data_IF_428388582654
#
_entry.id   IF_428388582654
#
_cell.length_a   1.000
_cell.length_b   1.000
_cell.length_c   1.000
_cell.angle_alpha   90.00
_cell.angle_beta   90.00
_cell.angle_gamma   90.00
#
_symmetry.space_group_name_H-M   'P 1'
#
loop_
_entity.id
_entity.type
_entity.pdbx_description
1 polymer ?
#
# COMPACT_ATOMS: atom_id res chain seq x y z
N UNK A 1 1.05 37.73 -21.28
CA UNK A 1 0.19 36.50 -20.87
C UNK A 1 1.84 35.93 -19.75
N UNK A 2 2.72 36.09 -19.97
CA UNK A 2 4.10 35.18 -19.06
C UNK A 2 3.76 35.21 -17.74
N UNK A 3 3.13 36.13 -16.80
CA UNK A 3 3.44 36.06 -15.90
C UNK A 3 2.18 34.91 -14.97
N UNK A 4 1.13 34.72 -15.66
CA UNK A 4 0.25 33.82 -14.82
C UNK A 4 0.48 32.47 -14.93
N UNK A 5 1.96 32.36 -15.84
CA UNK A 5 1.95 31.12 -15.80
C UNK A 5 3.10 30.27 -14.41
N UNK A 6 4.26 31.43 -14.81
CA UNK A 6 5.16 31.22 -13.32
C UNK A 6 4.84 30.83 -12.34
N UNK A 7 3.17 31.73 -11.48
CA UNK A 7 2.58 31.31 -10.27
C UNK A 7 2.35 30.11 -10.30
N UNK A 8 1.61 29.79 -10.48
CA UNK A 8 0.66 28.40 -10.99
C UNK A 8 2.11 27.17 -10.93
N UNK A 9 3.29 27.54 -11.42
CA UNK A 9 4.20 26.51 -11.22
C UNK A 9 4.52 26.51 -9.84
N UNK A 10 4.67 27.45 -9.08
CA UNK A 10 4.94 28.02 -7.66
C UNK A 10 4.14 26.86 -6.46
N UNK A 11 2.65 27.32 -7.08
CA UNK A 11 1.93 26.33 -6.54
C UNK A 11 1.92 24.60 -6.21
N UNK A 12 2.63 23.92 -7.00
CA UNK A 12 2.89 22.65 -6.78
C UNK A 12 3.68 22.44 -5.57
N UNK A 13 4.85 23.56 -5.45
CA UNK A 13 5.90 23.11 -4.75
C UNK A 13 4.81 23.68 -3.24
N UNK A 14 3.94 24.40 -3.08
CA UNK A 14 3.40 24.89 -1.75
C UNK A 14 2.82 23.76 -1.01
N UNK A 15 2.65 23.93 0.60
CA UNK A 15 1.97 22.49 0.92
C UNK A 15 0.36 22.76 0.15
N UNK A 16 0.07 24.32 0.81
CA UNK A 16 -1.56 24.42 0.64
C UNK A 16 -1.73 25.39 -0.42
N UNK A 17 -0.79 25.38 -1.52
CA UNK A 17 -1.18 26.00 -3.02
C UNK A 17 -2.46 25.94 -3.84
N UNK A 18 -2.81 25.93 -4.75
CA UNK A 18 -4.00 25.92 -5.23
C UNK A 18 -3.81 25.48 -7.16
N UNK A 19 -2.93 24.96 -7.32
CA UNK A 19 -2.69 24.27 -8.54
C UNK A 19 -3.95 23.92 -9.78
N UNK A 20 -3.46 24.46 -11.00
CA UNK A 20 -4.51 24.31 -11.84
C UNK A 20 -4.96 23.00 -11.95
N UNK A 21 -6.26 22.21 -12.22
CA UNK A 21 -6.27 20.72 -12.37
C UNK A 21 -5.30 20.30 -13.64
N UNK A 22 -5.43 21.14 -14.74
CA UNK A 22 -4.43 20.09 -15.84
C UNK A 22 -2.92 20.09 -15.13
N UNK A 23 -2.09 20.71 -14.29
CA UNK A 23 -1.16 20.57 -13.62
C UNK A 23 -0.99 19.34 -12.87
N UNK A 24 -1.99 19.20 -11.60
CA UNK A 24 -1.99 18.28 -10.64
C UNK A 24 -2.68 17.29 -11.53
N UNK A 25 -3.24 16.76 -12.21
CA UNK A 25 -4.03 15.25 -12.78
C UNK A 25 -2.89 14.95 -13.55
N UNK A 26 -1.96 14.67 -13.68
CA UNK A 26 -0.59 13.89 -14.49
C UNK A 26 -0.19 13.49 -13.25
N UNK A 27 0.23 14.49 -12.47
CA UNK A 27 0.93 14.28 -11.22
C UNK A 27 0.49 13.36 -10.30
N UNK A 28 -1.05 13.33 -10.31
CA UNK A 28 -2.01 12.68 -9.47
C UNK A 28 -1.90 11.28 -9.90
N UNK A 29 -1.70 11.10 -10.99
CA UNK A 29 -1.60 9.87 -12.09
C UNK A 29 -0.36 9.56 -11.42
N UNK A 30 0.85 9.83 -11.71
CA UNK A 30 2.10 9.00 -11.39
C UNK A 30 1.60 9.00 -9.70
N UNK A 31 1.38 9.19 -9.35
CA UNK A 31 1.00 8.91 -7.79
C UNK A 31 0.32 7.64 -7.68
N UNK A 32 -0.67 7.63 -8.55
CA UNK A 32 -1.64 6.23 -8.38
C UNK A 32 -0.90 5.51 -9.32
N UNK A 33 -0.84 5.30 -10.64
CA UNK A 33 0.24 4.11 -10.95
C UNK A 33 1.43 3.55 -9.97
N UNK A 34 1.87 4.51 -9.39
CA UNK A 34 3.03 3.56 -8.23
C UNK A 34 2.38 2.80 -7.29
N UNK A 35 1.06 3.13 -7.00
CA UNK A 35 0.56 2.58 -5.61
C UNK A 35 -0.49 1.34 -5.83
N UNK A 36 -0.90 2.06 -6.89
CA UNK A 36 -2.51 0.85 -7.48
C UNK A 36 -2.13 -0.48 -6.99
N UNK A 37 -1.36 -1.14 -8.21
CA UNK A 37 -1.15 -2.28 -7.56
C UNK A 37 -0.34 -3.11 -6.37
N UNK A 38 0.11 -2.07 -5.41
CA UNK A 38 0.44 -2.09 -4.01
C UNK A 38 -0.99 -2.49 -2.95
N UNK A 39 -2.18 -1.50 -3.71
CA UNK A 39 -3.18 -1.74 -3.11
C UNK A 39 -3.69 -2.81 -3.17
N UNK A 40 -3.76 -3.47 -4.22
CA UNK A 40 -4.67 -4.12 -4.87
C UNK A 40 -3.67 -6.08 -4.19
N UNK A 41 -2.49 -6.18 -4.33
CA UNK A 41 -2.08 -7.37 -4.62
C UNK A 41 -2.40 -8.16 -2.93
N UNK A 42 -1.70 -7.21 -2.33
CA UNK A 42 -2.06 -8.12 -0.86
C UNK A 42 -3.48 -8.46 -0.62
N UNK A 43 -5.09 -7.68 -1.27
CA UNK A 43 -5.88 -8.29 -0.97
C UNK A 43 -6.09 -9.59 -2.10
N UNK A 44 -5.51 -9.43 -3.09
CA UNK A 44 -6.13 -10.96 -3.92
C UNK A 44 -4.77 -11.88 -3.12
N UNK A 45 -4.07 -11.80 -2.63
CA UNK A 45 -2.98 -12.81 -1.94
C UNK A 45 -3.74 -13.56 -0.87
N UNK A 46 -4.09 -12.39 -0.12
CA UNK A 46 -5.29 -12.96 1.31
C UNK A 46 -6.56 -13.96 0.85
N UNK A 47 -6.85 -13.13 -0.34
CA UNK A 47 -8.19 -14.05 -1.19
C UNK A 47 -8.16 -15.07 -1.26
N UNK A 48 -7.07 -15.59 -2.20
CA UNK A 48 -5.79 -16.59 -2.35
C UNK A 48 -6.23 -17.73 -1.44
N UNK A 49 -5.46 -17.31 -0.35
CA UNK A 49 -5.26 -18.36 0.69
C UNK A 49 -6.36 -18.40 1.91
N UNK A 50 -7.18 -17.45 2.20
CA UNK A 50 -8.26 -17.82 2.52
C UNK A 50 -9.89 -18.48 1.94
N UNK A 51 -9.74 -18.85 0.28
CA UNK A 51 -10.26 -19.48 -0.20
C UNK A 51 -11.79 -18.56 -0.42
N UNK A 52 -11.59 -17.46 -0.86
CA UNK A 52 -12.88 -16.30 -0.55
C UNK A 52 -13.69 -16.29 -2.40
N UNK A 53 -14.76 -16.40 -2.36
CA UNK A 53 -15.40 -16.10 -3.61
C UNK A 53 -14.57 -15.18 -4.41
N UNK A 54 -14.84 -15.04 -5.54
CA UNK A 54 -14.93 -14.25 -6.82
C UNK A 54 -15.22 -12.54 -6.21
N UNK A 55 -16.80 -12.73 -5.72
CA UNK A 55 -17.57 -11.74 -5.41
C UNK A 55 -16.56 -11.02 -3.84
N UNK A 56 -16.52 -11.92 -2.86
CA UNK A 56 -15.66 -11.37 -1.52
C UNK A 56 -14.87 -10.77 -1.76
N UNK A 57 -13.77 -11.43 -3.13
CA UNK A 57 -12.47 -10.75 -3.77
C UNK A 57 -12.74 -9.89 -4.16
N UNK A 58 -13.61 -9.02 -4.91
CA UNK A 58 -14.27 -7.86 -5.51
C UNK A 58 -14.55 -6.84 -4.22
N UNK A 59 -15.04 -7.51 -3.41
CA UNK A 59 -15.77 -6.78 -1.79
C UNK A 59 -14.37 -5.94 -1.00
N UNK A 60 -13.11 -7.57 -0.87
CA UNK A 60 -11.88 -7.12 -0.25
C UNK A 60 -11.25 -6.07 -0.57
N UNK A 61 -11.20 -6.00 -2.45
CA UNK A 61 -9.79 -5.16 -3.28
C UNK A 61 -10.64 -3.92 -2.73
N UNK A 62 -12.20 -3.37 -3.00
CA UNK A 62 -12.77 -2.24 -3.20
C UNK A 62 -12.90 -1.66 -1.74
N UNK A 63 -13.15 -2.06 -0.96
CA UNK A 63 -12.64 -1.94 0.91
C UNK A 63 -11.28 -1.43 0.66
N UNK A 64 -9.96 -1.98 0.33
CA UNK A 64 -9.15 -1.85 0.50
C UNK A 64 -8.39 -0.62 -0.08
N UNK A 65 -8.94 -0.22 -1.61
CA UNK A 65 -8.67 0.80 -2.46
C UNK A 65 -9.28 2.08 -1.47
N UNK A 66 -10.89 2.08 -1.11
CA UNK A 66 -11.28 3.01 -0.74
C UNK A 66 -10.66 3.35 0.36
N UNK A 67 -10.67 2.62 1.55
CA UNK A 67 -9.64 2.61 2.68
C UNK A 67 -8.31 3.24 2.63
N UNK A 68 -7.55 2.90 1.50
CA UNK A 68 -6.41 3.74 0.90
C UNK A 68 -6.52 5.13 0.60
N UNK A 69 -7.28 5.25 -0.01
CA UNK A 69 -8.23 6.63 -0.27
C UNK A 69 -8.32 7.39 1.35
N UNK A 70 -9.13 7.26 1.91
CA UNK A 70 -9.78 7.74 2.96
C UNK A 70 -8.40 7.99 4.40
N UNK A 71 -7.81 6.96 4.12
CA UNK A 71 -6.61 7.00 4.88
C UNK A 71 -5.89 8.15 4.56
N UNK A 72 -5.92 8.03 3.38
CA UNK A 72 -4.46 9.33 2.57
C UNK A 72 -5.39 10.44 2.42
N UNK A 73 -6.39 11.35 2.81
CA UNK A 73 -7.23 12.30 2.68
C UNK A 73 -6.93 12.69 3.97
N UNK A 74 -7.11 11.40 5.36
CA UNK A 74 -7.11 12.16 6.94
C UNK A 74 -6.01 12.55 7.07
N UNK A 75 -4.59 12.17 6.31
CA UNK A 75 -2.81 12.21 7.04
C UNK A 75 -2.89 13.76 6.05
N UNK A 76 -3.52 13.79 4.73
CA UNK A 76 -2.91 14.96 4.05
C UNK A 76 -4.30 16.60 4.51
N UNK A 77 -5.48 15.72 4.85
CA UNK A 77 -6.03 17.13 5.38
C UNK A 77 -6.50 16.91 6.95
N UNK A 78 -6.18 17.00 7.91
CA UNK A 78 -6.31 16.79 9.15
C UNK A 78 -7.99 17.75 9.53
N UNK A 79 -8.60 17.24 9.32
CA UNK A 79 -10.30 17.96 9.79
C UNK A 79 -10.52 17.36 11.40
N UNK A 80 -10.05 16.52 11.63
CA UNK A 80 -10.48 15.74 13.22
C UNK A 80 -9.59 16.72 14.19
N UNK A 81 -9.94 17.47 15.13
CA UNK A 81 -9.13 18.13 15.83
C UNK A 81 -9.84 17.85 17.24
N UNK A 82 -8.59 17.32 18.24
CA UNK A 82 -9.29 16.97 19.39
C UNK A 82 -8.06 17.63 20.67
N UNK A 83 -8.52 18.70 21.34
CA UNK A 83 -7.68 19.49 22.33
C UNK A 83 -6.36 19.79 21.95
N UNK A 84 -5.38 19.40 21.93
CA UNK A 84 -4.04 19.19 21.58
C UNK A 84 -3.53 18.28 20.21
N UNK A 85 -4.18 17.42 20.11
CA UNK A 85 -4.19 16.46 18.91
C UNK A 85 -5.32 16.85 17.79
N UNK A 86 -4.75 16.24 16.54
CA UNK A 86 -5.19 16.35 15.46
C UNK A 86 -5.35 15.14 14.64
N UNK A 87 -5.88 14.24 13.92
CA UNK A 87 -6.23 13.06 13.20
C UNK A 87 -5.59 13.19 12.47
N UNK A 88 -4.19 13.22 11.58
CA UNK A 88 -3.65 13.45 10.65
C UNK A 88 -2.35 14.36 10.76
N UNK A 89 -1.14 13.80 9.85
CA UNK A 89 -0.18 14.46 9.69
C UNK A 89 -0.13 15.73 9.44
N UNK A 90 -0.89 16.02 8.15
CA UNK A 90 -1.21 17.21 7.81
C UNK A 90 0.64 17.17 6.55
N UNK A 91 1.21 16.32 6.04
CA UNK A 91 2.68 16.39 5.36
C UNK A 91 1.79 15.31 3.93
N UNK A 92 2.49 15.53 2.79
CA UNK A 92 2.25 14.69 1.49
C UNK A 92 2.95 13.76 1.70
N UNK A 93 1.99 12.65 2.22
CA UNK A 93 2.40 11.48 2.44
C UNK A 93 0.95 10.43 2.12
N UNK A 94 1.11 9.88 0.99
CA UNK A 94 0.48 8.94 0.82
C UNK A 94 0.05 7.21 1.79
N UNK A 95 -1.18 6.79 1.59
CA UNK A 95 -1.50 5.47 2.45
C UNK A 95 -1.70 4.82 1.24
N UNK A 96 -1.19 3.84 1.79
CA UNK A 96 -1.65 2.05 0.97
C UNK A 96 -1.89 1.07 1.81
N UNK A 97 -2.27 -0.75 1.32
CA UNK A 97 -2.06 -1.69 1.81
C UNK A 97 -0.77 -1.94 1.77
N UNK A 98 -0.74 -2.37 3.61
CA UNK A 98 0.66 -2.68 3.63
C UNK A 98 1.18 -4.63 3.03
N UNK A 99 2.10 -4.61 2.70
CA UNK A 99 2.73 -5.76 2.08
C UNK A 99 3.46 -6.38 3.68
N UNK A 100 3.58 -5.25 4.42
CA UNK A 100 4.12 -6.15 5.42
C UNK A 100 3.47 -6.70 7.10
N UNK A 101 2.18 -6.70 6.62
CA UNK A 101 0.99 -7.70 7.25
C UNK A 101 0.87 -8.87 6.31
N UNK A 102 1.58 -9.08 5.28
CA UNK A 102 0.61 -10.24 3.77
C UNK A 102 1.22 -11.69 4.67
N UNK A 103 1.88 -11.45 5.47
CA UNK A 103 3.14 -13.23 6.10
C UNK A 103 2.17 -13.39 7.07
N UNK A 104 1.74 -12.40 8.22
CA UNK A 104 0.91 -12.73 9.59
C UNK A 104 -0.38 -13.06 9.16
N UNK A 105 -0.61 -12.53 8.03
CA UNK A 105 -2.49 -12.39 7.32
C UNK A 105 -2.53 -14.03 6.83
N UNK A 106 -1.46 -14.14 5.94
CA UNK A 106 -1.49 -15.72 5.28
C UNK A 106 -1.43 -16.77 6.43
N UNK A 107 -0.61 -16.33 7.51
CA UNK A 107 -0.75 -17.72 8.49
C UNK A 107 -1.71 -17.55 9.51
N UNK A 108 -2.65 -16.65 9.67
CA UNK A 108 -3.81 -16.76 10.31
C UNK A 108 -5.31 -17.10 9.26
N UNK A 109 -4.79 -16.75 8.09
CA UNK A 109 -6.28 -17.20 7.21
C UNK A 109 -6.00 -18.93 6.82
N UNK A 110 -5.11 -19.77 7.21
CA UNK A 110 -4.73 -20.89 7.41
C UNK A 110 -5.61 -21.85 8.26
N UNK A 111 -5.63 -21.03 9.55
CA UNK A 111 -6.30 -21.55 10.79
C UNK A 111 -8.09 -21.17 10.51
N UNK A 112 -7.84 -19.62 10.17
CA UNK A 112 -9.15 -19.00 11.12
C UNK A 112 -9.60 -17.65 9.48
N UNK A 113 -10.58 -16.92 9.52
CA UNK A 113 -11.21 -16.08 8.84
C UNK A 113 -10.90 -14.39 8.44
N UNK A 114 -11.10 -14.10 7.65
CA UNK A 114 -10.77 -12.60 7.61
C UNK A 114 -10.98 -12.29 8.40
N UNK A 115 -12.40 -12.00 9.20
CA UNK A 115 -12.85 -11.21 10.08
C UNK A 115 -11.93 -11.75 11.54
N UNK A 116 -10.94 -12.60 11.42
CA UNK A 116 -10.31 -12.72 12.99
C UNK A 116 -8.85 -11.48 12.60
N UNK A 117 -8.94 -11.81 11.45
CA UNK A 117 -7.55 -10.91 10.82
C UNK A 117 -8.00 -9.32 10.73
N UNK A 118 -9.38 -9.14 10.68
CA UNK A 118 -9.61 -7.31 10.71
C UNK A 118 -10.09 -7.00 11.80
N UNK A 119 -10.71 -8.05 13.12
CA UNK A 119 -10.52 -8.19 14.38
C UNK A 119 -8.92 -7.84 15.29
N UNK A 120 -7.96 -8.17 14.74
CA UNK A 120 -6.65 -8.09 15.38
C UNK A 120 -6.19 -6.82 14.39
N UNK A 121 -6.68 -6.33 13.39
CA UNK A 121 -6.40 -5.23 12.80
C UNK A 121 -7.03 -4.12 13.71
N UNK A 122 -8.20 -4.28 14.45
CA UNK A 122 -8.86 -3.34 15.82
C UNK A 122 -8.06 -3.28 16.48
N UNK A 123 -7.52 -4.48 17.14
CA UNK A 123 -6.24 -4.43 18.19
C UNK A 123 -5.45 -3.50 17.83
N UNK A 124 -4.19 -3.40 16.45
CA UNK A 124 -3.38 -3.39 16.05
C UNK A 124 -3.59 -1.51 16.01
N UNK A 125 -4.82 -1.26 15.59
CA UNK A 125 -5.30 0.21 15.27
C UNK A 125 -4.94 1.10 16.67
N UNK A 126 -5.73 0.06 17.67
CA UNK A 126 -5.54 0.97 19.34
C UNK A 126 -4.04 1.00 19.65
N UNK A 127 -3.31 0.02 19.04
CA UNK A 127 -2.10 -0.64 19.99
C UNK A 127 -0.86 1.07 18.72
N UNK A 128 -1.45 1.15 18.06
CA UNK A 128 -0.90 2.38 17.01
C UNK A 128 -0.79 3.35 17.57
N UNK A 129 -2.71 3.81 17.96
CA UNK A 129 -2.65 5.27 18.95
C UNK A 129 -2.01 5.55 20.07
N UNK A 130 -1.57 3.98 20.75
CA UNK A 130 -0.30 4.32 22.28
C UNK A 130 0.50 4.18 21.45
N UNK A 131 1.25 3.99 20.57
CA UNK A 131 2.44 4.32 20.02
C UNK A 131 2.49 5.78 19.79
N UNK A 132 1.77 6.14 18.91
CA UNK A 132 1.20 7.70 18.45
C UNK A 132 1.42 8.77 19.50
N UNK A 133 0.66 8.29 20.75
CA UNK A 133 1.00 9.15 21.94
C UNK A 133 1.97 9.26 22.90
N UNK A 134 2.92 7.96 22.94
CA UNK A 134 3.95 7.45 23.59
C UNK A 134 5.69 7.63 22.67
N UNK A 135 5.35 8.01 21.61
CA UNK A 135 5.98 7.91 20.26
C UNK A 135 7.70 8.52 20.84
N UNK A 136 7.84 9.39 21.11
CA UNK A 136 9.44 9.77 22.12
C UNK A 136 9.62 9.07 22.82
N UNK A 137 8.96 8.45 23.79
CA UNK A 137 9.65 7.20 24.42
C UNK A 137 9.66 6.33 24.20
N UNK A 138 8.71 5.42 23.34
CA UNK A 138 8.07 4.12 22.37
C UNK A 138 9.71 4.37 21.69
N UNK A 139 10.07 4.99 20.66
CA UNK A 139 10.58 5.10 19.38
C UNK A 139 12.12 4.42 19.91
N UNK A 140 12.85 4.72 21.19
CA UNK A 140 13.79 3.86 21.78
C UNK A 140 13.98 2.62 21.87
N UNK A 141 12.90 2.05 21.78
CA UNK A 141 12.72 0.12 22.04
C UNK A 141 13.03 -0.24 20.64
N UNK A 142 12.82 0.66 19.52
CA UNK A 142 12.85 0.34 18.06
C UNK A 142 13.98 1.11 17.19
N UNK A 143 15.29 0.45 17.68
CA UNK A 143 16.18 1.00 16.57
C UNK A 143 16.48 0.62 15.73
N UNK A 144 16.81 1.65 14.67
CA UNK A 144 16.95 1.09 13.23
C UNK A 144 17.49 -0.32 12.94
N UNK A 145 18.60 -0.77 13.88
CA UNK A 145 19.05 -2.31 13.43
C UNK A 145 17.72 -3.01 13.72
N UNK A 146 16.79 -2.99 15.06
CA UNK A 146 15.98 -4.32 14.87
C UNK A 146 14.43 -3.86 14.20
N UNK A 147 14.12 -2.31 13.57
CA UNK A 147 13.15 -2.55 12.76
C UNK A 147 13.40 -2.36 11.46
N UNK A 148 15.16 -2.23 10.81
CA UNK A 148 15.38 -2.92 9.70
C UNK A 148 15.47 -4.68 9.38
N UNK A 149 16.25 -5.46 10.85
CA UNK A 149 15.80 -6.79 10.63
C UNK A 149 14.80 -7.39 10.29
N UNK A 150 13.75 -6.42 11.44
CA UNK A 150 12.28 -6.90 10.97
C UNK A 150 11.83 -6.92 9.47
N UNK A 151 12.01 -5.74 8.71
CA UNK A 151 11.18 -5.36 8.06
C UNK A 151 12.53 -5.93 6.54
N UNK A 152 13.51 -6.56 6.86
CA UNK A 152 14.17 -7.72 6.10
C UNK A 152 13.35 -8.73 6.13
N UNK A 153 13.54 -9.23 6.99
CA UNK A 153 12.92 -10.49 7.39
C UNK A 153 11.29 -10.86 6.78
N UNK A 154 10.52 -9.72 6.88
CA UNK A 154 8.96 -9.62 6.02
C UNK A 154 9.32 -9.92 4.67
N UNK A 155 10.16 -8.62 3.82
CA UNK A 155 11.07 -9.17 2.59
C UNK A 155 11.06 -10.36 2.09
N UNK A 156 12.03 -11.21 2.81
CA UNK A 156 12.49 -12.27 2.40
C UNK A 156 11.27 -13.57 2.40
N UNK A 157 10.20 -13.20 3.89
CA UNK A 157 9.10 -14.33 4.26
C UNK A 157 8.44 -14.18 3.04
N UNK A 158 7.94 -12.93 1.94
CA UNK A 158 6.73 -12.64 1.06
C UNK A 158 7.58 -13.87 -0.63
N UNK A 159 8.64 -14.10 -0.12
CA UNK A 159 9.25 -14.98 -1.84
C UNK A 159 8.39 -16.01 -2.12
N UNK A 160 8.48 -17.30 -1.19
CA UNK A 160 7.49 -18.24 -1.21
C UNK A 160 6.12 -17.60 -1.72
N UNK A 161 5.38 -16.50 -1.50
CA UNK A 161 4.53 -16.46 -1.82
C UNK A 161 4.48 -16.23 -3.28
N UNK A 162 5.22 -15.01 -3.60
CA UNK A 162 5.94 -14.76 -5.08
C UNK A 162 5.82 -16.12 -5.68
N UNK A 163 6.79 -17.04 -5.38
CA UNK A 163 6.85 -18.24 -6.18
C UNK A 163 5.96 -18.94 -6.43
N UNK A 164 5.27 -18.97 -5.82
CA UNK A 164 3.81 -20.14 -5.30
C UNK A 164 2.90 -19.22 -6.34
N UNK A 165 2.51 -17.77 -6.81
CA UNK A 165 2.22 -17.44 -7.95
C UNK A 165 2.90 -17.44 -8.67
N UNK A 166 3.99 -17.44 -9.33
CA UNK A 166 4.97 -17.65 -10.68
C UNK A 166 4.57 -19.15 -11.36
N UNK A 167 4.18 -19.85 -10.41
CA UNK A 167 3.57 -21.46 -10.84
C UNK A 167 2.53 -21.28 -10.64
N UNK A 168 1.46 -20.41 -10.73
CA UNK A 168 -0.06 -20.22 -11.21
C UNK A 168 -0.98 -20.48 -9.67
N UNK A 169 -0.71 -20.69 -8.55
CA UNK A 169 -1.07 -20.49 -7.59
C UNK A 169 -1.01 -21.91 -7.14
N UNK A 170 -1.19 -21.83 -5.68
CA UNK A 170 -0.97 -23.19 -5.17
C UNK A 170 -2.93 -23.60 -4.89
N UNK A 171 -2.80 -24.99 -5.33
CA UNK A 171 -4.36 -25.87 -5.81
C UNK A 171 -4.88 -25.35 -7.12
N UNK A 172 -4.13 -24.35 -8.00
CA UNK A 172 -4.50 -24.15 -9.27
C UNK A 172 -4.38 -25.52 -10.23
N UNK A 173 -5.30 -26.19 -11.42
CA UNK A 173 -5.16 -27.47 -11.96
C UNK A 173 -3.75 -27.54 -12.76
N UNK A 174 -3.41 -25.99 -13.23
CA UNK A 174 -1.99 -26.05 -14.02
C UNK A 174 -1.02 -25.18 -13.17
N UNK A 175 -1.36 -25.67 -12.15
CA UNK A 175 0.51 -24.96 -10.94
C UNK A 175 1.50 -25.93 -11.59
N UNK A 176 2.64 -24.93 -11.78
CA UNK A 176 3.76 -25.71 -11.86
C UNK A 176 3.91 -25.88 -13.96
N UNK A 177 3.10 -25.42 -14.56
CA UNK A 177 2.80 -25.45 -15.93
C UNK A 177 4.01 -24.15 -16.36
N UNK A 178 4.64 -24.96 -17.61
CA UNK A 178 5.46 -24.34 -18.12
C UNK A 178 4.86 -22.58 -18.48
N UNK A 179 3.84 -22.60 -18.88
CA UNK A 179 3.16 -21.21 -19.36
C UNK A 179 3.10 -20.71 -18.36
N UNK A 180 2.69 -20.76 -16.94
CA UNK A 180 2.78 -19.85 -15.66
C UNK A 180 4.12 -19.49 -16.04
N UNK A 181 5.24 -20.23 -15.75
CA UNK A 181 6.77 -20.18 -15.83
C UNK A 181 6.97 -18.77 -16.35
N UNK A 182 6.93 -18.83 -17.40
CA UNK A 182 6.94 -17.82 -19.10
C UNK A 182 6.40 -16.56 -19.17
N UNK A 183 5.08 -16.95 -18.31
CA UNK A 183 4.38 -15.60 -18.52
C UNK A 183 4.72 -14.67 -17.08
N UNK A 184 5.33 -15.44 -15.81
CA UNK A 184 5.78 -14.60 -14.76
C UNK A 184 7.28 -14.41 -14.93
N UNK A 185 7.99 -14.97 -15.31
CA UNK A 185 9.42 -14.78 -15.95
C UNK A 185 9.33 -13.37 -16.70
N UNK A 186 8.73 -13.56 -17.35
CA UNK A 186 8.47 -12.42 -18.76
C UNK A 186 8.07 -11.23 -18.14
N UNK A 187 7.11 -10.93 -17.25
CA UNK A 187 6.61 -10.43 -16.55
C UNK A 187 7.78 -9.67 -15.71
N UNK A 188 8.15 -10.74 -14.76
CA UNK A 188 9.89 -9.95 -14.25
C UNK A 188 10.40 -9.36 -14.74
N UNK A 189 10.98 -9.88 -15.94
CA UNK A 189 12.13 -9.03 -16.63
C UNK A 189 11.77 -8.02 -17.14
N UNK A 190 10.74 -7.88 -17.18
CA UNK A 190 9.86 -6.18 -18.01
C UNK A 190 10.03 -5.53 -16.88
N UNK A 191 9.72 -5.81 -15.49
CA UNK A 191 9.43 -4.90 -13.88
C UNK A 191 10.99 -4.62 -13.85
N UNK A 192 11.67 -5.19 -13.91
CA UNK A 192 13.31 -4.99 -13.57
C UNK A 192 13.86 -4.67 -14.51
N UNK A 193 13.44 -4.69 -16.00
CA UNK A 193 13.93 -4.04 -16.91
C UNK A 193 13.64 -2.34 -16.83
N UNK A 194 12.46 -2.20 -16.70
CA UNK A 194 12.16 -0.82 -16.52
C UNK A 194 12.37 0.00 -14.33
N UNK A 195 12.67 -0.97 -14.10
CA UNK A 195 12.94 -0.36 -12.67
C UNK A 195 14.28 -0.16 -13.03
N UNK A 196 15.11 -0.87 -13.27
CA UNK A 196 16.76 -0.47 -13.34
C UNK A 196 17.41 0.77 -14.75
N UNK A 197 16.67 0.38 -16.01
CA UNK A 197 16.55 1.23 -17.45
C UNK A 197 15.75 1.94 -17.59
N UNK A 198 14.77 2.29 -17.14
CA UNK A 198 13.71 3.25 -17.14
C UNK A 198 13.68 4.37 -16.75
N UNK A 199 13.29 5.69 -16.98
CA UNK A 199 13.68 7.08 -16.32
C UNK A 199 12.30 7.72 -16.44
N UNK A 200 12.16 8.83 -15.14
CA UNK A 200 10.77 9.37 -15.12
C UNK A 200 9.72 8.10 -14.79
N UNK A 201 8.50 8.87 -15.13
CA UNK A 201 7.56 7.82 -14.99
C UNK A 201 7.33 6.13 -15.50
N UNK A 202 8.08 5.90 -16.40
CA UNK A 202 8.62 4.38 -17.06
C UNK A 202 8.88 3.73 -16.27
N UNK A 203 9.87 3.86 -15.10
CA UNK A 203 10.57 3.60 -14.01
C UNK A 203 9.71 3.52 -12.41
N UNK A 204 8.57 4.60 -12.09
CA UNK A 204 7.68 4.48 -11.67
C UNK A 204 6.36 3.54 -11.71
N UNK A 205 6.20 3.13 -13.09
CA UNK A 205 5.18 2.47 -13.58
C UNK A 205 5.61 0.63 -13.89
N UNK A 206 6.92 0.72 -13.35
CA UNK A 206 7.44 -0.31 -14.37
C UNK A 206 6.59 -1.81 -13.93
N UNK A 207 6.37 -1.43 -12.81
CA UNK A 207 5.12 -3.06 -12.43
C UNK A 207 3.91 -2.93 -12.67
N UNK A 208 2.90 -1.85 -13.22
CA UNK A 208 1.78 -1.69 -13.94
C UNK A 208 2.02 -2.32 -15.06
N UNK A 209 3.33 -1.34 -15.77
CA UNK A 209 3.38 -1.95 -17.14
C UNK A 209 3.68 -3.32 -17.35
N UNK A 210 4.95 -3.97 -16.32
CA UNK A 210 5.23 -5.34 -16.23
C UNK A 210 3.50 -6.14 -16.02
N UNK A 211 2.63 -5.86 -15.10
CA UNK A 211 1.38 -6.71 -15.28
C UNK A 211 0.67 -5.93 -16.75
N UNK A 212 0.46 -5.28 -17.08
CA UNK A 212 -0.37 -5.20 -18.62
C UNK A 212 0.67 -6.07 -19.32
N UNK A 213 1.64 -6.26 -19.84
CA UNK A 213 2.74 -6.97 -20.25
C UNK A 213 2.19 -8.34 -20.01
N UNK A 214 2.52 -8.81 -19.24
CA UNK A 214 2.20 -10.17 -18.56
C UNK A 214 0.96 -10.58 -18.80
N UNK A 215 -0.05 -9.83 -18.51
CA UNK A 215 -1.52 -9.85 -18.51
C UNK A 215 -2.12 -9.82 -20.39
N UNK A 216 -1.38 -9.22 -21.18
CA UNK A 216 -1.63 -9.26 -22.57
C UNK A 216 -1.08 -10.60 -22.70
N UNK A 217 -0.34 -11.08 -22.62
CA UNK A 217 1.17 -12.20 -22.88
C UNK A 217 0.46 -13.72 -22.63
N UNK A 218 -0.60 -13.28 -21.61
CA UNK A 218 -1.67 -14.78 -20.73
C UNK A 218 -3.01 -14.83 -21.85
N UNK A 219 -3.25 -13.99 -22.73
CA UNK A 219 -4.50 -14.25 -23.25
C UNK A 219 -4.56 -15.24 -24.06
N UNK A 220 -3.38 -15.19 -24.77
CA UNK A 220 -3.64 -16.45 -25.91
C UNK A 220 -3.51 -17.74 -25.06
N UNK A 221 -2.85 -17.84 -23.99
CA UNK A 221 -2.63 -19.42 -23.64
C UNK A 221 -4.25 -19.34 -22.78
N UNK A 222 -4.96 -18.84 -22.93
CA UNK A 222 -6.06 -18.82 -22.31
C UNK A 222 -6.78 -18.60 -21.04
N UNK A 223 -5.31 -18.08 -19.78
CA UNK A 223 -5.58 -17.88 -18.51
C UNK A 223 -6.10 -16.75 -17.91
N UNK A 224 -6.94 -15.72 -19.19
CA UNK A 224 -7.99 -15.10 -18.55
C UNK A 224 -9.36 -15.14 -18.76
N UNK A 225 -10.01 -14.87 -17.49
CA UNK A 225 -11.54 -14.94 -17.72
C UNK A 225 -12.39 -13.79 -17.10
N UNK A 226 -12.92 -12.84 -18.34
CA UNK A 226 -13.51 -12.09 -17.93
C UNK A 226 -15.10 -12.14 -17.47
N UNK A 227 -15.46 -13.08 -17.21
CA UNK A 227 -17.05 -13.67 -16.78
C UNK A 227 -17.30 -12.42 -15.41
N UNK A 228 -16.63 -12.49 -14.30
CA UNK A 228 -16.58 -11.79 -13.33
C UNK A 228 -16.70 -10.71 -13.71
N UNK A 229 -16.32 -10.13 -14.47
CA UNK A 229 -16.09 -8.41 -15.01
C UNK A 229 -17.73 -8.08 -15.46
N UNK A 230 -18.54 -9.07 -16.66
CA UNK A 230 -19.71 -8.75 -16.64
C UNK A 230 -21.20 -9.07 -15.91
N UNK A 231 -20.80 -9.94 -14.39
CA UNK A 231 -21.46 -9.49 -13.39
C UNK A 231 -21.53 -8.84 -12.46
N UNK A 232 -20.02 -8.28 -12.11
CA UNK A 232 -20.03 -7.13 -11.34
C UNK A 232 -20.70 -6.08 -11.56
N UNK A 233 -21.36 -5.23 -10.40
CA UNK A 233 -22.25 -3.90 -10.37
C UNK A 233 -21.31 -2.94 -11.15
N UNK A 234 -22.21 -1.68 -11.23
CA UNK A 234 -21.19 -0.74 -11.65
C UNK A 234 -20.85 0.43 -10.60
N UNK A 235 -21.78 0.20 -9.55
CA UNK A 235 -21.39 1.08 -8.44
C UNK A 235 -22.05 0.12 -7.10
N UNK A 236 -21.15 0.50 -6.32
CA UNK A 236 -21.16 -0.36 -5.10
C UNK A 236 -20.27 0.35 -3.61
N UNK A 237 -20.83 0.53 -2.84
CA UNK A 237 -20.29 1.35 -1.29
C UNK A 237 -19.61 0.32 -0.93
N UNK A 238 -18.11 0.43 0.16
CA UNK A 238 -17.89 -0.80 1.04
C UNK A 238 -18.78 -0.83 1.72
N UNK A 239 -19.01 -2.32 2.09
CA UNK A 239 -19.60 -2.72 2.97
C UNK A 239 -19.37 -3.18 4.14
N UNK A 240 -20.13 -2.26 5.31
CA UNK A 240 -20.23 -2.58 6.88
C UNK A 240 -19.95 -3.73 7.37
N UNK A 241 -18.68 -4.34 8.08
CA UNK A 241 -18.38 -5.58 8.47
C UNK A 241 -18.69 -6.81 7.74
N UNK A 242 -18.81 -7.21 6.40
CA UNK A 242 -18.94 -7.41 5.54
C UNK A 242 -18.43 -9.20 5.78
N UNK A 243 -17.32 -8.98 6.10
CA UNK A 243 -16.50 -10.42 6.67
C UNK A 243 -16.56 -10.48 7.85
N UNK A 244 -17.50 -9.84 8.78
CA UNK A 244 -17.71 -9.81 10.31
C UNK A 244 -16.51 -9.39 10.47
N UNK A 245 -16.49 -9.76 12.13
CA UNK A 245 -15.39 -8.96 13.57
C UNK A 245 -15.11 -9.96 14.29
N UNK A 246 -14.28 -10.62 14.01
CA UNK A 246 -13.78 -11.68 15.55
C UNK A 246 -12.63 -12.10 15.87
N UNK A 247 -12.02 -12.15 17.37
CA UNK A 247 -11.12 -11.36 17.86
C UNK A 247 -10.31 -12.99 18.56
N UNK A 248 -9.20 -13.15 18.13
CA UNK A 248 -8.10 -14.43 18.77
C UNK A 248 -6.83 -13.22 18.78
N UNK A 249 -6.36 -14.23 20.54
CA UNK A 249 -5.66 -13.67 21.23
C UNK A 249 -4.17 -13.55 20.52
N UNK A 250 -3.85 -14.74 19.67
CA UNK A 250 -2.45 -14.73 19.01
C UNK A 250 -2.76 -14.57 17.71
N UNK A 251 -3.65 -14.06 17.00
CA UNK A 251 -3.77 -12.82 16.08
C UNK A 251 -3.52 -11.34 16.52
N UNK A 252 -3.95 -11.03 17.61
CA UNK A 252 -4.27 -9.70 18.37
C UNK A 252 -2.88 -9.06 18.04
N UNK A 253 -2.27 -9.98 18.89
CA UNK A 253 -0.87 -10.03 19.49
C UNK A 253 0.40 -9.84 18.26
N UNK A 254 0.28 -11.16 17.40
CA UNK A 254 0.97 -10.95 16.19
C UNK A 254 0.44 -9.38 15.37
N UNK A 255 -0.39 -9.05 15.03
CA UNK A 255 -0.61 -7.87 14.01
C UNK A 255 -0.35 -6.71 15.02
N UNK A 256 -1.02 -7.05 16.49
CA UNK A 256 -0.69 -5.56 17.03
C UNK A 256 0.91 -5.15 17.28
N UNK A 257 1.75 -6.26 17.51
CA UNK A 257 2.87 -6.28 17.26
C UNK A 257 3.37 -5.53 15.82
N UNK A 258 3.41 -5.91 14.35
CA UNK A 258 3.51 -5.51 13.53
C UNK A 258 2.69 -4.02 13.49
N UNK A 259 1.95 -3.35 14.43
CA UNK A 259 0.90 -1.71 13.88
C UNK A 259 2.04 -0.98 14.86
N UNK A 260 3.07 -1.72 16.15
CA UNK A 260 3.94 -0.75 16.35
C UNK A 260 5.30 -0.87 15.64
N UNK A 261 5.86 -1.69 15.14
CA UNK A 261 6.78 -1.57 14.53
C UNK A 261 6.77 -0.72 13.01
N UNK A 262 5.32 -0.70 12.18
CA UNK A 262 5.40 -0.10 11.29
C UNK A 262 4.83 1.30 11.82
N UNK A 263 4.59 1.89 12.55
CA UNK A 263 4.34 3.18 13.28
C UNK A 263 5.64 3.56 13.33
N UNK A 264 6.93 3.08 14.18
CA UNK A 264 8.33 3.19 13.96
C UNK A 264 8.45 3.70 12.66
N UNK A 265 8.37 2.52 11.62
CA UNK A 265 8.83 3.03 9.82
C UNK A 265 8.16 4.31 9.38
N UNK A 266 6.92 4.10 10.03
CA UNK A 266 6.07 5.58 9.62
C UNK A 266 7.07 7.17 9.76
N UNK A 267 7.86 7.18 10.76
CA UNK A 267 8.47 7.97 11.27
C UNK A 267 9.40 7.99 10.07
N UNK A 268 10.44 7.45 9.96
CA UNK A 268 10.95 6.71 8.67
C UNK A 268 10.46 7.64 7.22
N UNK A 269 9.39 7.43 7.21
CA UNK A 269 8.59 7.80 6.10
C UNK A 269 7.98 9.14 5.99
N UNK A 270 7.51 9.82 7.20
CA UNK A 270 7.41 11.44 7.48
C UNK A 270 8.93 12.50 7.48
N UNK A 271 9.70 11.76 7.88
CA UNK A 271 11.01 12.19 8.08
C UNK A 271 11.93 12.44 6.86
N UNK A 272 11.50 11.40 5.92
CA UNK A 272 11.96 11.06 4.31
C UNK A 272 11.12 12.35 3.71
N UNK A 273 10.17 12.85 3.78
CA UNK A 273 9.00 12.95 3.04
C UNK A 273 9.40 14.81 3.45
N UNK A 274 9.35 15.29 4.80
CA UNK A 274 9.82 16.46 5.43
C UNK A 274 11.36 17.03 5.10
N UNK A 275 11.94 16.03 5.35
CA UNK A 275 13.65 16.26 4.76
C UNK A 275 14.04 16.47 3.82
N UNK A 276 13.48 15.34 2.72
CA UNK A 276 13.51 15.54 1.05
C UNK A 276 13.22 16.35 0.65
N UNK A 277 11.95 16.58 1.07
CA UNK A 277 11.21 17.89 -0.07
C UNK A 277 10.71 18.83 0.60
N UNK A 278 11.05 18.88 1.65
CA UNK A 278 10.44 20.06 2.36
C UNK A 278 11.36 21.51 3.21
N UNK A 279 13.15 20.72 3.11
CA UNK A 279 13.69 20.87 3.51
C UNK A 279 13.91 21.20 4.90
N UNK A 280 13.38 20.36 6.02
CA UNK A 280 13.38 20.67 6.97
C UNK A 280 12.84 19.60 8.36
N UNK A 281 13.20 19.37 9.56
CA UNK A 281 12.72 18.28 10.04
C UNK A 281 11.46 18.06 10.62
N UNK A 282 10.47 16.91 10.73
CA UNK A 282 9.29 16.74 11.25
C UNK A 282 9.39 17.21 12.59
N UNK A 283 8.23 17.78 12.68
CA UNK A 283 7.91 18.19 14.26
C UNK A 283 7.23 17.52 14.63
N UNK A 284 7.45 17.19 15.99
CA UNK A 284 7.09 15.77 17.19
C UNK A 284 5.52 15.50 16.72
N UNK A 285 4.95 16.67 16.62
CA UNK A 285 3.44 16.86 16.77
C UNK A 285 2.67 16.28 15.71
N UNK A 286 3.47 16.32 14.73
CA UNK A 286 3.37 15.79 12.81
C UNK A 286 3.46 14.69 12.85
N UNK A 287 4.45 14.04 13.40
CA UNK A 287 4.68 12.44 13.63
C UNK A 287 3.28 11.77 14.35
N UNK A 288 3.24 12.19 15.90
CA UNK A 288 2.26 11.77 16.67
C UNK A 288 0.97 12.18 16.21
N UNK A 289 0.34 12.77 15.67
CA UNK A 289 -0.66 13.20 14.67
C UNK A 289 -1.03 12.34 13.62
N UNK A 290 0.19 11.96 13.08
CA UNK A 290 0.42 11.00 11.50
C UNK A 290 0.10 9.36 12.41
N UNK A 291 1.19 9.12 13.21
CA UNK A 291 0.96 7.51 13.52
C UNK A 291 -0.81 7.29 14.74
N UNK A 292 -1.47 8.54 14.97
CA UNK A 292 -2.33 8.61 15.82
C UNK A 292 -3.37 7.96 14.40
N UNK A 293 -3.27 9.10 13.25
CA UNK A 293 -4.28 9.16 12.37
C UNK A 293 -4.06 7.31 11.43
N UNK A 294 -3.03 6.98 11.53
CA UNK A 294 -2.83 5.39 10.93
C UNK A 294 -3.60 4.63 11.88
N UNK A 295 -3.81 4.62 13.27
CA UNK A 295 -4.43 3.66 13.76
C UNK A 295 -5.75 4.23 13.69
N UNK A 296 -6.24 5.29 13.85
CA UNK A 296 -7.66 5.40 13.45
C UNK A 296 -8.23 5.01 12.38
N UNK A 297 -7.74 5.38 11.17
CA UNK A 297 -8.10 5.01 9.93
C UNK A 297 -7.84 3.17 9.82
N UNK A 298 -7.20 2.63 10.36
CA UNK A 298 -7.18 0.74 10.69
C UNK A 298 -8.14 0.53 11.11
N UNK A 299 -8.30 0.92 11.95
CA UNK A 299 -9.96 0.62 13.17
C UNK A 299 -10.69 0.52 12.01
N UNK A 300 -10.84 1.88 11.26
CA UNK A 300 -12.13 1.93 10.42
C UNK A 300 -11.73 1.25 8.89
N UNK A 301 -11.03 1.07 8.80
CA UNK A 301 -10.39 -0.10 7.69
C UNK A 301 -11.14 -1.38 8.15
N UNK A 302 -10.92 -1.83 9.05
CA UNK A 302 -11.15 -3.03 9.46
C UNK A 302 -12.89 -3.26 9.86
N UNK A 303 -13.49 -2.17 10.02
CA UNK A 303 -15.58 -2.15 10.20
C UNK A 303 -15.77 -2.09 8.91
N UNK A 304 -14.76 -1.44 7.61
CA UNK A 304 -15.30 -1.46 6.13
C UNK A 304 -15.00 -2.58 5.30
N UNK A 305 -14.11 -3.40 6.45
CA UNK A 305 -13.54 -4.87 5.67
C UNK A 305 -12.31 -4.62 4.91
N UNK A 306 -12.05 -3.04 4.86
CA UNK A 306 -10.47 -2.99 4.18
C UNK A 306 -9.10 -3.61 5.22
N UNK A 307 -8.29 -4.01 4.60
CA UNK A 307 -6.65 -4.36 5.24
C UNK A 307 -6.11 -3.47 5.81
N UNK A 308 -5.20 -3.82 6.31
CA UNK A 308 -4.26 -2.91 6.80
C UNK A 308 -3.30 -2.03 6.20
N UNK A 309 -3.62 -0.65 6.00
CA UNK A 309 -2.35 0.31 5.79
C UNK A 309 -1.70 0.92 6.14
N UNK A 310 -0.46 1.06 5.70
CA UNK A 310 0.78 2.35 6.25
C UNK A 310 1.01 3.31 4.94
N UNK A 311 2.07 4.17 5.29
CA UNK A 311 2.76 4.61 4.62
C UNK A 311 3.72 4.25 3.09
N UNK A 312 3.14 4.63 2.50
CA UNK A 312 4.04 4.39 0.76
C UNK A 312 5.18 4.76 0.82
N UNK A 313 6.32 4.26 1.32
CA UNK A 313 7.42 4.46 0.58
C UNK A 313 7.95 5.18 -0.57
N UNK A 314 7.07 4.33 -1.38
CA UNK A 314 7.31 4.62 -2.64
C UNK A 314 6.80 5.81 -3.26
N UNK A 315 5.60 6.38 -2.99
CA UNK A 315 5.30 7.81 -3.03
C UNK A 315 5.60 8.39 -2.43
N UNK A 316 7.02 8.51 -1.18
CA UNK A 316 7.95 9.37 -0.55
C UNK A 316 8.84 9.85 -1.87
N UNK A 317 8.98 8.52 -2.19
CA UNK A 317 10.59 8.78 -3.37
C UNK A 317 9.90 9.55 -4.65
N UNK A 318 8.45 9.83 -5.00
CA UNK A 318 8.18 10.61 -5.84
C UNK A 318 8.12 12.11 -4.81
N UNK A 319 7.56 12.44 -4.31
CA UNK A 319 7.25 13.53 -3.36
C UNK A 319 8.68 14.00 -3.19
N UNK A 320 9.99 13.25 -2.48
CA UNK A 320 11.35 13.72 -2.53
C UNK A 320 11.72 14.14 -3.73
N UNK A 321 11.72 12.95 -4.76
CA UNK A 321 12.50 13.37 -6.45
C UNK A 321 11.71 14.80 -6.90
N UNK A 322 10.65 14.62 -7.37
CA UNK A 322 9.70 15.96 -7.71
C UNK A 322 9.81 17.31 -7.02
N UNK A 323 10.14 16.87 -5.72
CA UNK A 323 9.61 18.36 -4.66
C UNK A 323 8.10 18.33 -5.08
N UNK A 324 6.83 17.85 -5.14
CA UNK A 324 5.62 18.56 -5.64
C UNK A 324 5.03 17.60 -4.09
N UNK A 325 5.27 19.01 -3.05
CA UNK A 325 4.58 18.62 -1.99
C UNK A 325 3.11 19.19 -1.59
N UNK A 326 2.63 19.72 -2.89
CA UNK A 326 0.94 20.06 -2.39
C UNK A 326 0.25 18.91 -2.31
N UNK A 327 -0.85 18.85 -1.05
CA UNK A 327 -1.64 18.10 -0.69
C UNK A 327 -2.63 17.80 -1.72
N UNK A 328 -3.23 19.00 -2.54
CA UNK A 328 -4.20 18.88 -3.59
C UNK A 328 -4.19 17.42 -5.26
N UNK A 329 -2.85 17.87 -5.10
CA UNK A 329 -2.45 16.70 -6.20
C UNK A 329 -2.68 15.15 -5.50
N UNK A 330 -1.53 14.87 -4.27
CA UNK A 330 -1.73 14.16 -3.45
C UNK A 330 -3.20 13.66 -3.42
N UNK A 331 -4.29 14.46 -2.99
CA UNK A 331 -5.48 14.69 -2.19
C UNK A 331 -6.33 13.72 -3.50
N UNK A 332 -6.04 14.24 -5.03
CA UNK A 332 -6.36 13.85 -6.36
C UNK A 332 -6.12 12.52 -6.43
N UNK A 333 -5.18 12.41 -6.42
CA UNK A 333 -4.14 10.69 -6.53
C UNK A 333 -5.29 9.57 -5.29
N UNK A 334 -5.60 10.26 -4.02
CA UNK A 334 -6.63 9.29 -3.57
C UNK A 334 -8.04 9.53 -4.00
N UNK A 335 -8.83 10.97 -4.51
CA UNK A 335 -9.91 10.76 -4.93
C UNK A 335 -9.88 9.38 -6.76
N UNK A 336 -9.24 9.22 -7.20
CA UNK A 336 -8.94 8.88 -8.08
C UNK A 336 -8.89 7.24 -7.58
N UNK A 337 -8.61 6.74 -6.64
CA UNK A 337 -8.47 5.62 -6.13
C UNK A 337 -9.39 5.45 -5.23
N UNK A 338 -10.23 6.03 -4.33
CA UNK A 338 -12.06 6.59 -3.82
C UNK A 338 -12.55 6.03 -5.14
N UNK A 339 -12.74 6.46 -6.14
CA UNK A 339 -13.56 6.25 -7.33
C UNK A 339 -13.43 4.85 -7.77
N UNK A 340 -12.24 4.31 -7.48
CA UNK A 340 -11.77 3.01 -8.05
C UNK A 340 -11.92 1.99 -6.84
N UNK A 341 -12.34 2.14 -6.02
CA UNK A 341 -12.39 1.52 -4.67
C UNK A 341 -14.22 1.29 -4.62
N UNK A 342 -14.65 2.46 -5.04
CA UNK A 342 -16.67 2.68 -5.42
C UNK A 342 -17.17 1.79 -6.82
N UNK A 343 -16.06 1.33 -7.72
CA UNK A 343 -16.45 0.97 -8.90
C UNK A 343 -16.22 -0.84 -8.93
N UNK A 344 -16.86 -1.60 -8.77
CA UNK A 344 -16.98 -2.71 -8.50
C UNK A 344 -16.52 -3.88 -9.96
N UNK A 345 -17.00 -3.42 -11.20
CA UNK A 345 -15.94 -3.87 -12.33
C UNK A 345 -14.39 -3.22 -12.64
N UNK A 346 -14.14 -2.10 -11.90
CA UNK A 346 -12.37 -2.42 -11.88
C UNK A 346 -11.84 -3.50 -11.20
N UNK A 347 -12.51 -3.47 -9.74
CA UNK A 347 -11.94 -4.38 -9.06
C UNK A 347 -12.07 -6.19 -9.44
N UNK A 348 -13.45 -6.23 -9.89
CA UNK A 348 -13.22 -7.48 -11.26
C UNK A 348 -12.37 -7.59 -12.00
N UNK A 349 -11.80 -6.40 -12.59
CA UNK A 349 -11.41 -6.62 -13.22
C UNK A 349 -9.62 -6.57 -13.28
N UNK A 350 -9.44 -6.25 -12.22
CA UNK A 350 -8.48 -6.74 -11.25
C UNK A 350 -8.34 -8.01 -11.15
N UNK A 351 -8.85 -8.57 -10.10
CA UNK A 351 -9.15 -9.94 -9.94
C UNK A 351 -8.92 -11.67 -11.48
N UNK A 352 -8.92 -10.66 -13.06
CA UNK A 352 -8.64 -11.54 -14.02
C UNK A 352 -7.25 -11.25 -14.06
N UNK A 353 -6.49 -10.49 -13.37
CA UNK A 353 -4.87 -10.78 -13.63
C UNK A 353 -4.84 -12.31 -13.03
N UNK A 354 -3.76 -12.95 -13.78
CA UNK A 354 -3.44 -14.88 -13.31
C UNK A 354 -2.66 -14.63 -12.98
N UNK A 355 -2.53 -15.54 -11.65
CA UNK A 355 -1.81 -15.53 -10.38
C UNK A 355 0.12 -15.06 -10.81
N UNK A 356 -0.07 -16.28 -12.11
CA UNK A 356 1.86 -16.05 -12.39
C UNK A 356 2.01 -14.34 -12.84
N UNK A 357 1.30 -13.83 -13.42
CA UNK A 357 1.53 -12.68 -13.94
C UNK A 357 2.23 -11.77 -12.40
N UNK A 358 1.21 -11.58 -11.16
CA UNK A 358 0.92 -10.84 -10.20
C UNK A 358 1.82 -11.71 -9.37
N UNK A 359 2.94 -12.94 -9.42
CA UNK A 359 4.17 -13.85 -8.63
C UNK A 359 5.21 -12.92 -9.20
N UNK A 360 5.28 -12.35 -10.87
CA UNK A 360 6.29 -12.12 -11.46
C UNK A 360 7.18 -10.74 -10.81
N UNK A 361 5.71 -10.03 -11.27
CA UNK A 361 5.58 -8.67 -10.66
C UNK A 361 5.88 -8.09 -8.84
N UNK A 362 5.19 -9.02 -8.25
CA UNK A 362 5.71 -9.32 -6.79
C UNK A 362 7.00 -8.76 -6.24
N UNK A 363 7.43 -10.12 -7.29
CA UNK A 363 9.26 -10.37 -6.70
C UNK A 363 9.72 -8.87 -6.57
N UNK A 364 9.56 -8.07 -7.43
CA UNK A 364 10.29 -6.70 -7.66
C UNK A 364 10.24 -6.16 -5.69
N UNK A 365 8.79 -6.20 -5.86
CA UNK A 365 8.08 -5.32 -4.72
C UNK A 365 8.68 -5.52 -3.74
N UNK A 366 8.78 -7.18 -3.08
CA UNK A 366 9.62 -7.98 -2.31
C UNK A 366 11.08 -7.93 -1.78
N UNK A 367 11.74 -7.80 -2.87
CA UNK A 367 12.71 -7.33 -2.95
C UNK A 367 13.49 -5.60 -2.68
N UNK A 368 12.08 -4.97 -3.18
CA UNK A 368 12.35 -3.51 -2.40
C UNK A 368 11.74 -3.30 -1.22
N UNK A 369 11.48 -4.22 -0.69
CA UNK A 369 11.04 -4.09 1.01
C UNK A 369 12.49 -4.49 2.20
N UNK A 370 12.64 -6.31 1.24
CA UNK A 370 14.13 -6.50 1.74
C UNK A 370 15.34 -5.49 1.56
N UNK A 371 15.21 -4.70 0.85
CA UNK A 371 16.70 -3.79 0.29
C UNK A 371 16.25 -2.62 1.73
N UNK A 372 14.89 -2.45 1.63
CA UNK A 372 14.56 -1.40 2.34
C UNK A 372 15.41 -1.48 4.16
N UNK A 373 14.88 -2.97 4.46
CA UNK A 373 15.19 -3.47 5.40
C UNK A 373 16.95 -3.05 5.66
N UNK A 374 17.52 -3.87 4.60
CA UNK A 374 18.75 -3.66 4.77
C UNK A 374 19.75 -2.30 4.90
N UNK A 375 18.93 -1.29 4.17
CA UNK A 375 19.23 0.22 4.33
C UNK A 375 19.32 0.57 5.60
N UNK A 376 18.22 0.22 6.43
CA UNK A 376 18.18 0.38 7.96
C UNK A 376 18.84 0.20 8.61
N UNK A 377 18.90 -1.38 8.64
CA UNK A 377 20.14 -2.31 9.23
C UNK A 377 21.58 -1.85 8.99
N UNK A 378 21.85 -1.50 7.98
CA UNK A 378 23.31 -0.39 7.61
C UNK A 378 23.55 1.15 8.08
N UNK A 379 22.39 1.35 8.10
CA UNK A 379 22.18 3.26 9.04
C UNK A 379 22.31 2.81 10.54
N UNK A 380 22.12 1.29 10.98
CA UNK A 380 22.37 1.49 12.54
C UNK A 380 23.64 1.78 12.91
N UNK A 381 24.37 2.66 13.63
CA UNK A 381 25.69 2.52 14.30
C UNK A 381 25.75 1.37 15.43
N UNK A 382 26.77 1.23 14.82
CA UNK A 382 27.57 0.04 15.27
C UNK A 382 28.22 0.24 16.45
N UNK A 383 28.50 0.80 17.38
CA UNK A 383 29.40 1.01 18.38
C UNK A 383 30.21 -0.21 18.53
N UNK A 384 31.54 -0.47 17.89
CA UNK A 384 32.45 -1.64 18.23
C UNK A 384 32.66 -1.55 19.67
#
# INVERSE_FOLDING_TARGET
MSTKNSNTSQELFNLNGKPSFGQALPLAFQHVVAMIIGCVAPAIILAGVSGLSESDTVVLIQASLAMSAISTFIQLFPFIKFKSYQIGAGLPVIMGISFAYVPIMQSIAQDADVGTILGAQIVGGIVAIIVGIFIKQIRHLFPPLVTGTVVFAIGLSLYPTAVNYMAGGAGSADYGSWQNWVVAFLTLAVVTALNHFGKGILKLASILIGILVGYVVSIPFGMVNLSSVGEAKVFQLPQFMHFGIHFEISACVAIGLLFAINSVQAIGDYSATTIGAMDRVPEDRELQNGIMAYGVTNILGALLGGLPTATYSQNVGIVTTTKVINRWVLGLAAAILGVAGIVPKFSALLTTIPQCVLGGATVSVFASIAMTGMKLVASAEMDY
#
